data_IF_755839696849
#
_entry.id   IF_755839696849
#
_cell.length_a   1.000
_cell.length_b   1.000
_cell.length_c   1.000
_cell.angle_alpha   90.00
_cell.angle_beta   90.00
_cell.angle_gamma   90.00
#
_symmetry.space_group_name_H-M   'P 1'
#
loop_
_entity.id
_entity.type
_entity.pdbx_description
1 polymer ?
#
# COMPACT_ATOMS: atom_id res chain seq x y z
N UNK A 1 41.79 36.96 -30.50
CA UNK A 1 42.32 36.42 -31.04
C UNK A 1 43.32 35.79 -30.44
N UNK A 2 43.39 34.93 -29.67
CA UNK A 2 44.32 33.95 -29.45
C UNK A 2 44.17 32.37 -29.49
N UNK A 3 45.10 31.55 -30.16
CA UNK A 3 44.96 30.06 -30.63
C UNK A 3 45.09 29.25 -29.88
N UNK A 4 44.43 28.07 -29.74
CA UNK A 4 44.94 26.87 -30.28
C UNK A 4 46.30 26.01 -29.61
N UNK A 5 45.73 25.01 -28.81
CA UNK A 5 46.78 24.19 -28.79
C UNK A 5 45.83 22.73 -28.54
N UNK A 6 46.00 21.64 -29.11
CA UNK A 6 45.61 20.51 -29.14
C UNK A 6 46.85 19.55 -28.49
N UNK A 7 45.68 18.47 -27.70
CA UNK A 7 46.46 16.86 -27.53
C UNK A 7 45.18 16.03 -26.63
N UNK A 8 44.97 15.45 -27.44
CA UNK A 8 45.32 14.08 -27.30
C UNK A 8 45.71 13.15 -26.34
N UNK A 9 44.95 12.35 -25.63
CA UNK A 9 45.48 11.44 -24.49
C UNK A 9 44.80 10.18 -24.96
N UNK A 10 45.10 9.37 -26.03
CA UNK A 10 44.56 7.67 -26.55
C UNK A 10 46.05 7.14 -25.67
N UNK A 11 45.49 5.99 -25.30
CA UNK A 11 46.76 4.67 -24.48
C UNK A 11 45.36 3.54 -24.31
N UNK A 12 44.74 2.44 -25.38
CA UNK A 12 45.51 1.67 -25.94
C UNK A 12 46.53 0.68 -24.44
N UNK A 13 45.83 0.10 -23.50
CA UNK A 13 46.45 -0.86 -23.34
C UNK A 13 45.72 -2.48 -23.83
N UNK A 14 45.70 -3.17 -24.71
CA UNK A 14 44.75 -4.32 -25.18
C UNK A 14 46.05 -5.27 -23.80
N UNK A 15 44.73 -6.49 -23.80
CA UNK A 15 45.28 -7.90 -23.43
C UNK A 15 45.91 -8.01 -21.91
N UNK A 16 44.63 -8.88 -21.33
CA UNK A 16 45.44 -9.70 -20.46
C UNK A 16 44.51 -10.89 -20.24
N UNK A 17 44.92 -11.94 -21.24
CA UNK A 17 43.82 -13.25 -21.21
C UNK A 17 44.33 -14.73 -19.53
N UNK A 18 43.30 -14.85 -18.97
CA UNK A 18 43.93 -15.57 -18.28
C UNK A 18 42.40 -16.05 -17.47
N UNK A 19 42.39 -17.40 -18.37
CA UNK A 19 41.22 -18.15 -18.35
C UNK A 19 41.55 -18.82 -17.29
N UNK A 20 40.37 -18.87 -16.37
CA UNK A 20 39.93 -19.95 -14.80
C UNK A 20 38.68 -20.02 -15.38
N UNK A 21 38.61 -21.87 -16.05
CA UNK A 21 37.72 -22.15 -16.19
C UNK A 21 36.71 -23.11 -14.39
N UNK A 22 35.76 -22.79 -14.47
CA UNK A 22 35.25 -23.38 -13.36
C UNK A 22 34.89 -25.08 -13.68
N UNK A 23 34.95 -25.93 -12.85
CA UNK A 23 35.18 -27.63 -13.16
C UNK A 23 33.53 -28.27 -13.18
N UNK A 24 33.22 -28.70 -14.32
CA UNK A 24 31.89 -29.42 -14.24
C UNK A 24 31.90 -29.92 -13.19
N UNK A 25 31.00 -29.88 -12.36
CA UNK A 25 29.58 -30.62 -11.63
C UNK A 25 28.82 -31.48 -12.56
N UNK A 26 29.12 -32.85 -12.51
CA UNK A 26 27.88 -33.93 -12.92
C UNK A 26 26.70 -34.46 -12.70
N UNK A 27 25.98 -34.28 -13.21
CA UNK A 27 24.49 -34.71 -12.85
C UNK A 27 24.06 -35.54 -11.38
N UNK A 28 23.22 -35.16 -10.88
CA UNK A 28 22.57 -35.78 -10.21
C UNK A 28 20.78 -35.91 -10.50
N UNK A 29 20.26 -36.19 -10.85
CA UNK A 29 18.75 -36.67 -11.30
C UNK A 29 18.12 -37.31 -10.42
N UNK A 30 17.69 -36.42 -9.26
CA UNK A 30 16.83 -37.23 -8.14
C UNK A 30 15.16 -36.72 -8.46
N UNK A 31 14.60 -37.90 -9.30
CA UNK A 31 13.15 -37.71 -9.33
C UNK A 31 12.67 -37.63 -8.13
N UNK A 32 11.11 -36.87 -7.70
CA UNK A 32 10.72 -36.69 -6.77
C UNK A 32 9.07 -37.88 -7.05
N UNK A 33 9.09 -38.62 -5.91
CA UNK A 33 7.97 -39.39 -6.25
C UNK A 33 6.99 -39.19 -5.92
N UNK A 34 5.54 -39.63 -7.01
CA UNK A 34 4.03 -39.12 -6.65
C UNK A 34 3.98 -39.67 -5.40
N UNK A 35 3.49 -38.46 -4.66
CA UNK A 35 2.96 -38.85 -3.65
C UNK A 35 1.61 -38.30 -3.66
N UNK A 36 0.00 -39.14 -4.21
CA UNK A 36 -0.92 -39.00 -3.93
C UNK A 36 -1.43 -38.87 -2.55
N UNK A 37 -2.60 -37.92 -2.41
CA UNK A 37 -3.17 -37.43 -1.28
C UNK A 37 -4.44 -37.82 -1.36
N UNK A 38 -4.11 -38.80 -0.56
CA UNK A 38 -5.81 -39.73 0.05
C UNK A 38 -6.77 -38.70 0.50
N UNK A 39 -7.99 -39.16 0.33
CA UNK A 39 -9.31 -38.33 0.50
C UNK A 39 -9.43 -38.25 1.67
N UNK A 40 -9.41 -36.97 2.50
CA UNK A 40 -9.79 -37.46 4.15
C UNK A 40 -11.17 -36.76 4.00
N UNK A 41 -11.83 -37.78 4.08
CA UNK A 41 -13.62 -37.49 4.37
C UNK A 41 -13.80 -36.53 5.88
N UNK A 42 -14.04 -35.65 5.48
CA UNK A 42 -13.94 -34.75 7.11
C UNK A 42 -15.75 -34.72 7.15
N UNK A 43 -16.37 -35.59 8.12
CA UNK A 43 -17.89 -35.59 8.53
C UNK A 43 -17.94 -34.31 9.16
N UNK A 44 -18.47 -33.44 9.63
CA UNK A 44 -19.20 -32.45 9.98
C UNK A 44 -19.51 -32.58 11.17
N UNK A 45 -19.35 -32.54 12.37
CA UNK A 45 -20.29 -32.34 13.51
C UNK A 45 -19.76 -31.10 14.07
N UNK A 46 -20.69 -30.77 14.67
CA UNK A 46 -21.30 -29.08 14.87
C UNK A 46 -20.30 -29.13 16.58
N UNK A 47 -19.73 -28.16 16.94
CA UNK A 47 -19.13 -28.19 18.35
C UNK A 47 -20.32 -27.27 19.16
N UNK A 48 -20.15 -27.78 20.15
CA UNK A 48 -21.16 -27.77 21.30
C UNK A 48 -20.47 -26.28 21.92
N UNK A 49 -21.93 -25.76 22.16
CA UNK A 49 -21.37 -24.33 22.74
C UNK A 49 -21.45 -24.26 24.40
N UNK A 50 -20.05 -24.14 24.75
CA UNK A 50 -19.93 -23.31 26.29
C UNK A 50 -19.45 -22.70 26.51
N UNK A 51 -20.93 -22.28 27.46
CA UNK A 51 -20.90 -21.13 28.25
C UNK A 51 -19.65 -20.67 29.45
N UNK A 52 -18.29 -20.26 29.11
CA UNK A 52 -17.72 -19.92 30.50
C UNK A 52 -18.08 -18.18 30.32
N UNK A 53 -18.65 -18.33 31.98
CA UNK A 53 -18.58 -16.94 32.48
C UNK A 53 -17.17 -16.87 33.24
N UNK A 54 -16.67 -16.09 32.29
CA UNK A 54 -15.12 -15.29 33.10
C UNK A 54 -14.84 -14.32 34.19
N UNK A 55 -14.47 -15.42 35.36
CA UNK A 55 -14.04 -14.87 36.41
C UNK A 55 -12.61 -13.79 36.16
N UNK A 56 -12.88 -12.72 36.72
CA UNK A 56 -12.22 -11.28 36.61
C UNK A 56 -11.49 -11.69 37.77
N UNK A 57 -10.08 -11.70 37.23
CA UNK A 57 -8.75 -11.99 38.19
C UNK A 57 -8.71 -10.77 38.92
N UNK A 58 -7.94 -11.24 40.04
CA UNK A 58 -7.75 -9.67 41.21
C UNK A 58 -6.84 -8.62 40.64
N UNK A 59 -6.28 -9.05 39.85
CA UNK A 59 -4.90 -8.98 39.20
C UNK A 59 -5.33 -7.28 38.13
N UNK A 60 -6.32 -7.84 37.45
CA UNK A 60 -7.54 -6.46 36.54
C UNK A 60 -8.45 -5.61 37.71
N UNK A 61 -8.73 -6.29 38.78
CA UNK A 61 -9.08 -5.27 39.80
C UNK A 61 -8.66 -4.15 40.03
N UNK A 62 -6.88 -4.55 40.57
CA UNK A 62 -5.96 -3.74 40.99
C UNK A 62 -5.80 -2.61 39.59
N UNK A 63 -5.65 -2.91 38.53
CA UNK A 63 -5.20 -2.45 37.50
C UNK A 63 -6.22 -1.17 36.90
N UNK A 64 -7.15 -1.06 37.42
CA UNK A 64 -8.69 -0.16 37.44
C UNK A 64 -8.76 0.84 38.46
N UNK A 65 -8.01 0.60 39.77
CA UNK A 65 -8.09 1.34 40.53
C UNK A 65 -6.68 2.05 40.21
N UNK A 66 -5.53 2.07 40.12
CA UNK A 66 -4.54 2.85 39.55
C UNK A 66 -5.18 3.92 38.39
N UNK A 67 -5.77 3.48 37.13
CA UNK A 67 -6.35 4.40 36.49
C UNK A 67 -7.33 5.56 37.19
N UNK A 68 -8.17 5.53 38.15
CA UNK A 68 -9.25 6.17 38.62
C UNK A 68 -8.40 7.07 39.66
N UNK A 69 -7.27 6.55 40.09
CA UNK A 69 -6.86 7.39 40.87
C UNK A 69 -6.28 8.49 40.28
N UNK A 70 -5.48 8.35 38.89
CA UNK A 70 -4.30 8.90 38.11
C UNK A 70 -5.64 9.86 37.45
N UNK A 71 -7.05 9.82 36.66
CA UNK A 71 -7.56 10.79 36.31
C UNK A 71 -8.18 11.55 37.09
N UNK A 72 -8.63 10.90 38.67
CA UNK A 72 -8.70 12.23 39.91
C UNK A 72 -8.05 13.28 40.04
N UNK A 73 -6.03 12.86 39.83
CA UNK A 73 -5.47 13.90 39.98
C UNK A 73 -5.50 15.28 39.12
N UNK A 74 -5.79 14.63 37.95
CA UNK A 74 -5.85 15.28 36.53
C UNK A 74 -7.29 15.92 36.64
N UNK A 75 -8.37 16.21 37.71
CA UNK A 75 -9.60 16.84 37.92
C UNK A 75 -10.31 16.34 36.62
N UNK A 76 -10.06 15.63 36.03
CA UNK A 76 -10.87 14.55 35.25
C UNK A 76 -12.18 14.12 35.99
N UNK A 77 -13.24 14.76 36.45
CA UNK A 77 -14.61 14.30 36.92
C UNK A 77 -15.04 14.07 35.52
N UNK A 78 -15.60 13.02 35.31
CA UNK A 78 -16.82 12.72 34.39
C UNK A 78 -16.67 11.96 33.11
N UNK A 79 -17.36 11.14 32.83
CA UNK A 79 -17.71 10.03 31.63
C UNK A 79 -17.34 10.54 30.02
N UNK A 80 -16.70 10.90 29.49
CA UNK A 80 -16.67 11.08 27.98
C UNK A 80 -17.87 10.39 26.79
N UNK A 81 -18.77 9.80 27.72
CA UNK A 81 -19.91 9.02 26.67
C UNK A 81 -21.35 9.27 27.31
N UNK A 82 -21.64 9.90 27.39
CA UNK A 82 -22.34 10.75 27.46
C UNK A 82 -23.33 11.70 26.97
N UNK A 83 -23.39 11.38 25.53
CA UNK A 83 -23.95 12.04 24.18
C UNK A 83 -25.36 12.06 24.24
N UNK A 84 -25.70 13.57 25.38
CA UNK A 84 -27.31 13.49 25.10
C UNK A 84 -27.07 14.56 23.99
N UNK A 85 -28.32 13.63 23.02
CA UNK A 85 -28.99 14.34 21.83
C UNK A 85 -29.78 15.76 22.39
N UNK A 86 -28.85 16.72 22.56
CA UNK A 86 -29.78 18.23 22.54
C UNK A 86 -29.74 18.73 21.06
N UNK A 87 -30.82 18.70 20.20
CA UNK A 87 -31.03 20.08 19.36
C UNK A 87 -31.04 21.02 19.36
N UNK A 88 -30.03 21.87 19.22
CA UNK A 88 -30.49 23.62 19.18
C UNK A 88 -30.49 24.50 18.33
N UNK A 89 -31.28 24.76 17.52
CA UNK A 89 -31.86 25.59 16.88
C UNK A 89 -30.56 26.52 16.78
N UNK A 90 -29.78 26.97 15.79
CA UNK A 90 -29.16 28.09 15.28
C UNK A 90 -29.89 28.89 14.12
N UNK A 91 -30.54 30.30 14.24
CA UNK A 91 -31.23 31.00 12.73
C UNK A 91 -30.15 31.80 12.23
N UNK A 92 -31.00 31.51 11.33
CA UNK A 92 -30.70 32.75 9.94
C UNK A 92 -29.64 33.66 10.54
N UNK A 93 -28.38 33.89 9.61
CA UNK A 93 -28.20 35.48 9.67
C UNK A 93 -27.82 35.73 8.01
N UNK A 94 -29.08 36.68 7.51
CA UNK A 94 -28.86 37.44 6.40
C UNK A 94 -27.66 38.11 7.08
N UNK A 95 -26.58 38.14 6.23
CA UNK A 95 -25.20 38.98 6.22
C UNK A 95 -25.16 40.01 4.82
N UNK A 96 -26.07 40.99 4.25
CA UNK A 96 -25.87 42.03 3.68
C UNK A 96 -24.93 42.87 3.91
N UNK A 97 -24.19 42.74 3.09
CA UNK A 97 -23.21 44.07 2.96
C UNK A 97 -22.56 43.94 1.42
N UNK A 98 -22.17 45.14 0.97
CA UNK A 98 -22.51 45.88 0.29
C UNK A 98 -21.23 45.66 -1.24
N UNK A 99 -22.00 45.57 -2.23
CA UNK A 99 -21.06 46.62 -3.67
C UNK A 99 -20.22 47.53 -3.19
N UNK A 100 -18.46 47.46 -3.42
CA UNK A 100 -17.79 48.10 -4.42
C UNK A 100 -17.91 47.98 -5.41
N UNK A 101 -17.96 48.87 -6.32
CA UNK A 101 -17.77 49.22 -7.73
C UNK A 101 -16.40 49.00 -8.06
N UNK A 102 -15.88 48.19 -8.51
CA UNK A 102 -14.53 48.77 -9.59
C UNK A 102 -14.70 48.33 -10.87
N UNK A 103 -15.13 49.01 -11.52
CA UNK A 103 -14.94 48.97 -12.99
C UNK A 103 -13.38 49.85 -13.70
N UNK A 104 -13.45 48.80 -14.82
CA UNK A 104 -12.64 49.61 -15.50
C UNK A 104 -10.69 48.89 -15.50
N UNK A 105 -10.51 48.59 -16.75
CA UNK A 105 -10.74 48.66 -17.81
C UNK A 105 -9.96 47.91 -18.51
N UNK A 106 -9.94 46.99 -19.94
CA UNK A 106 -9.73 46.44 -21.20
C UNK A 106 -9.17 45.20 -21.14
N UNK A 107 -9.57 43.52 -21.71
CA UNK A 107 -9.38 43.48 -23.25
C UNK A 107 -9.14 41.76 -22.83
N UNK A 108 -10.39 41.30 -23.50
CA UNK A 108 -10.49 39.57 -24.15
C UNK A 108 -10.20 39.94 -25.28
N UNK A 109 -9.28 38.61 -25.94
CA UNK A 109 -10.48 38.08 -26.39
C UNK A 109 -9.95 36.58 -25.80
N UNK A 110 -11.17 35.98 -25.50
CA UNK A 110 -12.47 34.85 -25.90
C UNK A 110 -11.52 33.52 -26.45
N UNK A 111 -11.88 32.80 -25.42
CA UNK A 111 -11.46 31.32 -25.58
C UNK A 111 -12.65 30.73 -24.99
N UNK A 112 -13.78 30.02 -25.11
CA UNK A 112 -15.06 29.11 -24.72
C UNK A 112 -14.62 28.17 -23.47
N UNK A 113 -14.82 28.19 -22.89
CA UNK A 113 -14.92 27.09 -22.00
C UNK A 113 -16.38 26.06 -22.18
N UNK A 114 -16.47 25.48 -23.17
CA UNK A 114 -17.21 24.40 -22.69
C UNK A 114 -16.87 23.08 -24.21
N UNK A 115 -15.88 22.75 -23.57
CA UNK A 115 -16.21 20.85 -23.63
C UNK A 115 -15.56 20.18 -22.69
N UNK A 116 -15.92 19.14 -21.59
CA UNK A 116 -15.61 18.43 -20.60
C UNK A 116 -16.33 17.24 -20.75
N UNK A 117 -17.50 16.84 -22.05
CA UNK A 117 -17.90 15.61 -22.01
C UNK A 117 -17.14 14.67 -23.01
N UNK A 118 -16.52 15.56 -24.39
CA UNK A 118 -16.60 15.03 -25.33
C UNK A 118 -14.63 14.54 -25.47
N UNK A 119 -14.15 15.54 -24.20
CA UNK A 119 -12.25 15.32 -24.39
C UNK A 119 -12.27 14.39 -23.64
N UNK A 120 -13.45 13.96 -22.47
CA UNK A 120 -12.58 12.90 -21.76
C UNK A 120 -12.96 11.07 -22.06
N UNK A 121 -14.34 11.29 -23.48
CA UNK A 121 -14.99 10.34 -23.79
C UNK A 121 -13.63 9.93 -24.83
N UNK A 122 -12.99 10.83 -25.65
CA UNK A 122 -11.98 10.59 -26.88
C UNK A 122 -11.06 9.93 -26.32
N UNK A 123 -10.27 10.71 -24.72
CA UNK A 123 -9.24 10.28 -24.32
C UNK A 123 -9.54 8.77 -23.48
N UNK A 124 -10.75 8.39 -23.44
CA UNK A 124 -10.99 6.99 -22.76
C UNK A 124 -10.57 6.18 -23.79
N UNK A 125 -11.26 6.78 -25.51
CA UNK A 125 -11.40 5.88 -26.27
C UNK A 125 -10.42 5.47 -27.47
N UNK A 126 -9.23 6.58 -26.94
CA UNK A 126 -7.37 6.27 -27.29
C UNK A 126 -6.86 5.72 -26.45
N UNK A 127 -7.22 5.44 -25.09
CA UNK A 127 -6.46 4.88 -23.97
C UNK A 127 -6.87 2.85 -24.71
N UNK A 128 -8.31 3.08 -24.51
CA UNK A 128 -9.10 1.37 -25.19
C UNK A 128 -8.54 1.03 -26.01
N UNK A 129 -8.24 1.92 -26.76
CA UNK A 129 -7.77 1.26 -28.42
C UNK A 129 -6.23 0.52 -28.56
N UNK A 130 -5.39 1.17 -27.71
CA UNK A 130 -3.72 1.73 -27.54
C UNK A 130 -3.17 -0.61 -26.56
N UNK A 131 -4.50 -0.90 -25.79
CA UNK A 131 -4.81 -2.15 -25.32
C UNK A 131 -4.55 -3.04 -25.96
N UNK A 132 -5.16 -3.41 -27.19
CA UNK A 132 -5.42 -4.29 -28.21
C UNK A 132 -3.76 -5.24 -27.80
N UNK A 133 -4.29 -6.53 -26.92
CA UNK A 133 -3.01 -7.50 -27.12
C UNK A 133 -2.00 -7.22 -25.97
N UNK A 134 -2.23 -6.00 -24.89
CA UNK A 134 -1.37 -6.15 -24.00
C UNK A 134 -2.02 -7.07 -22.74
N UNK A 135 -1.31 -7.41 -21.66
CA UNK A 135 -1.09 -8.18 -20.41
C UNK A 135 -1.19 -7.37 -19.31
N UNK A 136 -1.70 -7.58 -18.42
CA UNK A 136 -1.25 -7.15 -17.06
C UNK A 136 0.03 -7.64 -16.49
N UNK A 137 1.29 -6.86 -16.68
CA UNK A 137 2.53 -6.94 -16.07
C UNK A 137 2.63 -7.61 -14.77
N UNK A 138 1.81 -7.59 -13.86
CA UNK A 138 1.01 -8.47 -12.30
C UNK A 138 0.83 -9.97 -12.58
N UNK A 139 -0.64 -10.19 -13.00
CA UNK A 139 -1.18 -11.39 -12.68
C UNK A 139 -1.38 -11.96 -14.86
N UNK A 140 -0.65 -11.03 -15.89
CA UNK A 140 -0.47 -12.02 -17.19
C UNK A 140 -1.79 -12.23 -17.85
N UNK A 141 -2.82 -11.86 -16.90
CA UNK A 141 -4.08 -11.68 -17.51
C UNK A 141 -4.49 -10.95 -18.43
N UNK A 142 -5.42 -11.09 -19.63
CA UNK A 142 -6.13 -9.90 -20.78
C UNK A 142 -7.10 -9.64 -20.17
N UNK A 143 -7.43 -8.44 -20.43
CA UNK A 143 -8.93 -8.16 -20.14
C UNK A 143 -9.15 -6.41 -19.73
N UNK A 144 -9.88 -6.07 -19.03
CA UNK A 144 -9.68 -4.70 -18.34
C UNK A 144 -8.59 -4.20 -18.00
N UNK A 145 -8.02 -3.58 -18.78
CA UNK A 145 -6.61 -2.69 -18.43
C UNK A 145 -6.40 -1.36 -18.28
N UNK A 146 -5.44 -0.89 -17.59
CA UNK A 146 -5.26 0.73 -17.37
C UNK A 146 -4.10 0.88 -16.98
N UNK A 147 -2.89 1.87 -17.58
CA UNK A 147 -1.66 2.03 -16.61
C UNK A 147 -1.53 3.14 -15.54
N UNK A 148 -0.52 2.44 -15.20
CA UNK A 148 -0.39 3.15 -13.48
C UNK A 148 0.30 4.46 -13.57
N UNK A 149 -0.28 5.49 -12.89
CA UNK A 149 0.27 6.66 -12.58
C UNK A 149 2.00 7.23 -12.30
N UNK A 150 1.98 5.77 -11.68
CA UNK A 150 3.62 6.01 -10.80
C UNK A 150 4.67 5.48 -11.41
N UNK A 151 4.50 4.05 -12.38
CA UNK A 151 5.23 3.58 -13.10
C UNK A 151 5.17 3.57 -14.73
N UNK A 152 3.22 3.94 -14.91
CA UNK A 152 3.49 3.64 -16.38
C UNK A 152 3.26 2.63 -17.02
N UNK A 153 2.73 1.16 -16.28
CA UNK A 153 2.83 -0.02 -15.98
C UNK A 153 1.45 -0.38 -16.75
N UNK A 154 1.33 -1.53 -17.41
CA UNK A 154 -0.24 -1.91 -17.87
C UNK A 154 -0.42 -2.93 -16.45
N UNK A 155 -1.89 -2.62 -16.35
CA UNK A 155 -2.10 -3.29 -14.96
C UNK A 155 -3.72 -3.74 -15.22
N UNK A 156 -4.35 -4.67 -14.39
CA UNK A 156 -5.75 -4.75 -14.52
C UNK A 156 -6.69 -3.52 -13.63
N UNK A 157 -7.71 -2.93 -14.28
CA UNK A 157 -8.61 -2.26 -13.76
C UNK A 157 -9.47 -2.73 -13.64
N UNK A 158 -9.16 -3.06 -11.79
CA UNK A 158 -10.26 -4.17 -11.26
C UNK A 158 -10.34 -3.33 -10.01
N UNK A 159 -10.51 -2.20 -9.84
CA UNK A 159 -10.62 -1.26 -8.49
C UNK A 159 -11.92 -1.74 -8.11
N UNK A 160 -13.38 -2.06 -9.23
CA UNK A 160 -14.29 -2.11 -8.35
C UNK A 160 -14.97 -3.77 -8.11
N UNK A 161 -13.82 -4.30 -8.55
CA UNK A 161 -14.05 -5.85 -7.88
C UNK A 161 -13.63 -6.21 -6.54
N UNK A 162 -13.17 -5.22 -5.97
CA UNK A 162 -12.48 -5.43 -4.68
C UNK A 162 -14.17 -5.02 -3.36
N UNK A 163 -13.90 -6.17 -2.66
CA UNK A 163 -15.32 -6.27 -1.70
C UNK A 163 -14.43 -5.18 -0.14
N UNK A 164 -15.16 -4.69 0.25
CA UNK A 164 -14.65 -3.45 1.18
C UNK A 164 -14.62 -4.51 2.35
N UNK A 165 -13.21 -4.49 3.78
CA UNK A 165 -12.96 -5.52 4.88
C UNK A 165 -12.80 -6.71 3.93
N UNK A 166 -12.86 -6.95 3.16
CA UNK A 166 -12.04 -8.13 2.70
C UNK A 166 -11.00 -8.91 2.73
N UNK A 167 -9.67 -7.92 2.30
CA UNK A 167 -8.38 -8.18 2.92
C UNK A 167 -8.13 -8.64 1.19
N UNK A 168 -9.09 -8.54 0.49
CA UNK A 168 -8.82 -9.78 -1.15
C UNK A 168 -7.55 -9.24 -1.50
N UNK A 169 -6.67 -10.19 -2.27
CA UNK A 169 -5.47 -10.05 -3.34
C UNK A 169 -6.12 -10.11 -4.32
N UNK A 170 -7.31 -9.93 -5.08
CA UNK A 170 -8.31 -10.35 -6.46
C UNK A 170 -7.61 -9.41 -7.29
N UNK A 171 -7.79 -7.54 -6.53
CA UNK A 171 -7.47 -6.53 -7.43
C UNK A 171 -5.91 -5.86 -7.80
N UNK A 172 -5.42 -6.35 -8.85
CA UNK A 172 -4.41 -6.23 -8.74
C UNK A 172 -3.85 -4.92 -9.16
N UNK A 173 -4.58 -3.43 -9.50
CA UNK A 173 -4.57 -1.84 -9.88
C UNK A 173 -4.80 -1.39 -8.24
N UNK A 174 -5.82 -1.86 -7.24
CA UNK A 174 -5.67 -1.61 -5.93
C UNK A 174 -4.56 -2.21 -4.75
N UNK A 175 -4.35 -3.12 -5.11
CA UNK A 175 -2.95 -4.04 -4.40
C UNK A 175 -1.67 -3.42 -5.09
N UNK A 176 -1.24 -2.85 -6.33
CA UNK A 176 -0.53 -1.88 -6.63
C UNK A 176 -0.25 -0.45 -5.54
N UNK A 177 -1.32 -0.36 -5.50
CA UNK A 177 -1.81 1.28 -5.11
C UNK A 177 -1.56 1.05 -3.45
N UNK A 178 -1.98 0.12 -3.07
CA UNK A 178 -2.31 0.67 -1.45
C UNK A 178 -0.86 -0.44 -0.75
N UNK A 179 -0.05 -1.11 -1.59
CA UNK A 179 0.97 -2.44 -0.75
C UNK A 179 2.48 -1.44 -1.39
N UNK A 180 2.23 -1.32 -2.51
CA UNK A 180 3.46 -0.74 -3.03
C UNK A 180 4.40 0.44 -2.45
N UNK A 181 5.60 0.37 -2.10
CA UNK A 181 6.07 2.30 -1.80
C UNK A 181 6.31 2.81 -2.89
N UNK A 182 6.46 2.48 -4.45
CA UNK A 182 6.42 2.74 -5.89
C UNK A 182 4.60 3.84 -5.63
N UNK A 183 3.74 3.37 -5.49
CA UNK A 183 2.56 4.24 -5.48
C UNK A 183 2.49 5.46 -3.81
N UNK A 184 2.78 4.84 -3.23
CA UNK A 184 2.92 5.81 -2.20
C UNK A 184 4.18 7.07 -2.52
N UNK A 185 5.45 6.85 -3.23
CA UNK A 185 6.08 7.47 -3.59
C UNK A 185 5.81 8.46 -4.46
N UNK A 186 4.88 8.16 -5.63
CA UNK A 186 4.39 9.06 -6.28
C UNK A 186 2.98 10.18 -5.79
N UNK A 187 1.98 9.09 -4.90
CA UNK A 187 1.21 9.90 -4.54
C UNK A 187 1.53 11.24 -3.30
N UNK A 188 2.71 11.27 -2.39
CA UNK A 188 3.41 12.08 -1.89
C UNK A 188 4.33 12.92 -3.14
N UNK A 189 4.58 12.41 -4.05
CA UNK A 189 4.78 13.48 -5.39
C UNK A 189 6.78 13.95 -4.88
N UNK A 190 7.19 12.39 -4.20
CA UNK A 190 8.77 12.75 -4.02
C UNK A 190 9.70 12.44 -5.57
N UNK A 191 10.53 13.50 -5.55
CA UNK A 191 11.70 13.60 -6.71
C UNK A 191 12.19 12.21 -6.42
N UNK A 192 12.60 11.85 -7.69
CA UNK A 192 14.10 10.71 -7.96
C UNK A 192 12.73 9.66 -8.13
N UNK A 193 13.62 8.27 -8.57
CA UNK A 193 13.08 7.28 -7.78
C UNK A 193 13.22 7.14 -6.38
N UNK A 194 11.80 5.97 -5.93
CA UNK A 194 11.53 5.44 -5.08
C UNK A 194 12.61 4.84 -4.38
N UNK A 195 13.28 3.56 -5.02
CA UNK A 195 14.18 2.98 -4.63
C UNK A 195 15.27 3.50 -3.83
N UNK A 196 15.98 4.66 -3.87
CA UNK A 196 16.88 5.67 -3.29
C UNK A 196 16.08 6.87 -1.74
N UNK A 197 14.55 6.58 -2.53
CA UNK A 197 14.37 7.87 -1.73
C UNK A 197 13.95 8.08 -0.11
N UNK A 198 14.95 8.60 0.42
CA UNK A 198 15.29 8.39 1.94
C UNK A 198 13.89 8.96 2.95
N UNK A 199 13.28 9.67 2.23
CA UNK A 199 11.86 10.26 2.88
C UNK A 199 10.95 8.18 2.77
N UNK A 200 10.73 8.01 1.74
CA UNK A 200 9.83 6.49 1.74
C UNK A 200 10.51 5.53 2.78
N UNK A 201 12.34 5.99 2.75
CA UNK A 201 12.51 4.48 3.77
C UNK A 201 12.66 4.74 4.98
N UNK A 202 12.43 6.10 5.58
CA UNK A 202 11.85 6.71 7.43
C UNK A 202 10.62 6.37 7.59
N UNK A 203 9.90 7.10 6.11
CA UNK A 203 8.46 7.19 6.81
C UNK A 203 7.01 6.49 6.91
N UNK A 204 7.91 4.63 6.81
CA UNK A 204 6.92 3.92 7.34
C UNK A 204 8.11 2.81 8.26
N UNK A 205 7.03 2.08 8.72
CA UNK A 205 7.41 1.07 9.90
C UNK A 205 8.72 0.29 9.37
N UNK A 206 10.30 -0.11 9.60
CA UNK A 206 10.78 -0.94 8.88
C UNK A 206 10.12 -2.31 8.09
N UNK A 207 9.29 -3.16 9.15
CA UNK A 207 8.74 -3.83 7.95
C UNK A 207 7.17 -4.13 7.18
N UNK A 208 7.11 -2.34 6.90
CA UNK A 208 5.91 -1.69 6.43
C UNK A 208 6.69 -1.84 4.95
N UNK A 209 7.56 -1.09 4.82
CA UNK A 209 8.96 -0.66 3.76
C UNK A 209 9.32 -1.75 3.52
N UNK A 210 9.93 -2.85 4.13
CA UNK A 210 10.70 -3.83 3.34
C UNK A 210 9.84 -4.81 2.71
N UNK A 211 8.23 -4.93 3.09
CA UNK A 211 7.55 -5.38 2.37
C UNK A 211 7.08 -4.95 1.50
N UNK A 212 6.47 -3.53 1.30
CA UNK A 212 6.15 -2.77 0.52
C UNK A 212 7.05 -2.72 -0.77
N UNK A 213 8.23 -3.12 -0.43
CA UNK A 213 9.28 -2.77 -1.79
C UNK A 213 9.77 -3.91 -2.29
N UNK A 214 9.46 -4.90 -2.19
CA UNK A 214 10.11 -6.42 -2.00
C UNK A 214 8.71 -7.41 -2.76
N UNK A 215 7.28 -6.79 -1.88
CA UNK A 215 6.38 -7.85 -2.84
C UNK A 215 5.83 -7.61 -4.27
N UNK A 216 5.34 -8.68 -4.23
CA UNK A 216 5.01 -9.31 -5.83
C UNK A 216 4.28 -8.23 -6.43
N UNK A 217 3.51 -6.89 -5.80
CA UNK A 217 2.89 -5.92 -6.84
C UNK A 217 3.82 -4.68 -6.85
N UNK A 218 5.20 -4.79 -6.80
CA UNK A 218 5.91 -3.68 -7.43
C UNK A 218 6.55 -4.42 -8.65
N UNK A 219 6.15 -3.92 -9.69
CA UNK A 219 7.52 -3.85 -11.22
C UNK A 219 8.85 -4.29 -11.00
N UNK A 220 9.53 -3.29 -10.08
CA UNK A 220 10.98 -3.02 -9.83
C UNK A 220 11.27 -3.55 -7.90
N UNK A 221 10.59 -4.56 -8.09
CA UNK A 221 11.06 -4.90 -6.67
C UNK A 221 12.33 -4.67 -6.02
N UNK A 222 13.05 -4.63 -4.96
CA UNK A 222 14.19 -4.07 -4.51
C UNK A 222 14.55 -6.12 -3.68
N UNK A 223 15.89 -6.16 -4.52
CA UNK A 223 16.30 -7.22 -4.26
C UNK A 223 16.78 -7.98 -2.80
N UNK A 224 17.77 -6.73 -2.43
CA UNK A 224 18.54 -6.81 -1.02
C UNK A 224 18.30 -6.28 -0.13
N UNK A 225 16.77 -5.70 0.55
CA UNK A 225 16.32 -5.39 1.30
C UNK A 225 16.22 -6.29 2.48
N UNK A 226 16.59 -6.61 3.34
CA UNK A 226 16.47 -7.52 4.53
C UNK A 226 14.72 -7.44 5.38
N UNK A 227 13.67 -8.92 5.03
CA UNK A 227 12.91 -8.60 5.57
C UNK A 227 12.68 -8.98 6.70
N UNK A 228 11.94 -7.93 7.47
CA UNK A 228 11.38 -7.58 9.15
C UNK A 228 10.26 -8.44 8.98
N UNK A 229 10.15 -9.33 10.12
CA UNK A 229 8.82 -10.23 9.96
C UNK A 229 7.92 -9.21 11.28
N UNK A 230 6.74 -9.52 10.49
CA UNK A 230 5.65 -8.64 11.48
C UNK A 230 5.86 -10.21 12.41
N UNK A 231 5.08 -9.31 14.52
CA UNK A 231 4.86 -10.31 15.44
C UNK A 231 3.48 -9.98 15.67
N UNK A 232 2.97 -10.74 15.95
CA UNK A 232 1.53 -10.96 16.76
C UNK A 232 1.42 -10.32 17.90
N UNK A 233 0.88 -9.52 18.48
CA UNK A 233 0.62 -9.41 19.83
C UNK A 233 0.21 -9.78 21.05
N UNK A 234 -0.95 -10.89 20.36
CA UNK A 234 -1.43 -11.92 21.30
C UNK A 234 -1.09 -12.99 21.51
N UNK A 235 -0.61 -13.84 20.39
CA UNK A 235 -0.01 -15.21 20.07
C UNK A 235 2.00 -15.28 19.81
N UNK A 236 2.12 -13.91 19.55
CA UNK A 236 3.67 -14.05 18.79
C UNK A 236 4.18 -14.78 17.60
N UNK A 237 2.74 -14.84 17.25
CA UNK A 237 2.76 -15.42 15.56
C UNK A 237 3.52 -14.53 15.05
N UNK A 238 4.78 -14.81 13.80
CA UNK A 238 5.67 -13.89 13.24
C UNK A 238 5.68 -14.65 11.65
N UNK A 239 5.42 -13.30 10.92
CA UNK A 239 5.28 -13.75 9.20
C UNK A 239 5.72 -12.66 8.39
N UNK A 240 6.69 -12.45 7.46
CA UNK A 240 7.52 -11.41 6.65
C UNK A 240 5.86 -10.67 5.65
N UNK A 241 4.89 -11.57 5.49
CA UNK A 241 3.61 -10.63 4.26
C UNK A 241 2.98 -10.44 5.51
N UNK A 242 2.77 -8.90 5.44
CA UNK A 242 1.66 -8.38 5.65
C UNK A 242 0.20 -8.26 5.90
N UNK A 243 0.29 -9.19 4.59
CA UNK A 243 -1.61 -9.59 4.94
C UNK A 243 -1.50 -10.88 5.54
N UNK A 244 -0.83 -11.18 6.39
CA UNK A 244 -1.37 -12.11 7.64
C UNK A 244 -1.47 -11.45 8.57
N UNK A 245 -1.67 -10.14 9.00
CA UNK A 245 -1.79 -9.20 10.15
C UNK A 245 -2.81 -7.83 9.39
N UNK A 246 -4.09 -8.12 9.15
CA UNK A 246 -4.94 -7.67 8.75
C UNK A 246 -5.44 -6.33 9.49
N UNK A 247 -5.00 -6.29 10.72
CA UNK A 247 -5.29 -5.55 12.16
C UNK A 247 -4.02 -4.71 12.81
N UNK A 248 -4.17 -3.64 12.79
CA UNK A 248 -2.92 -2.78 13.37
C UNK A 248 -3.82 -2.10 14.62
N UNK A 249 -3.30 -2.01 16.10
CA UNK A 249 -4.55 -1.53 16.86
C UNK A 249 -2.88 -0.71 17.95
N UNK A 250 -3.08 -0.48 19.11
CA UNK A 250 -2.37 -0.04 19.95
C UNK A 250 -1.38 -0.56 20.96
N UNK A 251 -1.70 -2.06 20.55
CA UNK A 251 -0.53 -3.42 20.86
C UNK A 251 0.26 -3.81 19.75
N UNK A 252 -0.19 -3.20 18.40
CA UNK A 252 0.73 -3.60 17.14
C UNK A 252 0.01 -4.61 16.64
N UNK A 253 0.25 -5.24 15.29
CA UNK A 253 0.09 -6.39 14.90
C UNK A 253 -1.14 -7.43 15.27
N UNK A 254 -1.92 -7.77 14.75
CA UNK A 254 -2.87 -9.15 15.09
C UNK A 254 -3.31 -9.57 13.81
N UNK A 255 -2.98 -10.74 14.07
CA UNK A 255 -2.86 -12.33 13.21
C UNK A 255 -4.28 -12.55 13.14
N UNK A 256 -4.95 -12.81 11.14
CA UNK A 256 -6.42 -13.24 11.41
C UNK A 256 -6.61 -14.25 12.25
N UNK A 257 -6.02 -15.17 13.00
CA UNK A 257 -6.44 -16.35 14.16
C UNK A 257 -6.87 -15.61 15.49
N UNK A 258 -6.73 -14.56 15.52
CA UNK A 258 -6.16 -13.33 16.89
C UNK A 258 -7.65 -12.40 16.86
N UNK A 259 -8.09 -12.47 15.61
CA UNK A 259 -9.21 -11.39 15.45
C UNK A 259 -10.10 -12.12 15.79
N UNK A 260 -11.25 -11.69 17.05
CA UNK A 260 -12.60 -12.25 16.89
C UNK A 260 -13.29 -12.38 15.80
#
# INVERSE_FOLDING_TARGET
MMKSLLANNKRSISSWCLLIAPPKQAAAKKKPAKQEPAAASWSSAPPKKSSSSSKVTPAILENRKIITDMLGRMGIKENPFNFSDDDEDSEDSEDDSDEEDIEDVISTPGSKQQNSKADEKAKKKTLEASTKGEKCGLCGKSGKLTRTPCCNNVICDDWDNYVLFSQANNSCSRNHDRNTVCSVHYMQKHGGPWQTCQVCKRGSPPAMYAHGATNKYNFSPLKNVKLIPFKCAMCGHTSTDKFDFPTVGSGGYYCKKCIP
#
